data_IF_241586301686
#
_entry.id   IF_241586301686
#
_cell.length_a   1.000
_cell.length_b   1.000
_cell.length_c   1.000
_cell.angle_alpha   90.00
_cell.angle_beta   90.00
_cell.angle_gamma   90.00
#
_symmetry.space_group_name_H-M   'P 1'
#
loop_
_entity.id
_entity.type
_entity.pdbx_description
1 polymer ?
#
# COMPACT_ATOMS: atom_id res chain seq x y z
N UNK A 1 5.06 30.06 15.34
CA UNK A 1 4.10 28.64 14.94
C UNK A 1 4.98 27.93 14.09
N UNK A 2 5.33 26.64 14.42
CA UNK A 2 6.11 25.56 13.78
C UNK A 2 5.66 25.49 12.38
N UNK A 3 6.38 25.68 11.21
CA UNK A 3 5.91 25.13 9.93
C UNK A 3 5.63 23.46 9.79
N UNK A 4 4.40 23.12 9.75
CA UNK A 4 4.47 21.67 9.66
C UNK A 4 4.64 21.06 8.55
N UNK A 5 6.23 20.89 8.37
CA UNK A 5 6.13 19.86 7.62
C UNK A 5 4.99 18.95 6.46
N UNK A 6 4.72 19.05 5.96
CA UNK A 6 3.72 17.96 5.09
C UNK A 6 5.05 17.17 4.62
N UNK A 7 4.09 15.63 4.98
CA UNK A 7 5.05 15.03 4.56
C UNK A 7 4.98 14.40 2.69
N UNK A 8 4.24 15.24 2.26
CA UNK A 8 3.70 15.35 0.90
C UNK A 8 4.20 16.65 0.34
N UNK A 9 3.92 17.10 -1.08
CA UNK A 9 3.80 18.30 -1.88
C UNK A 9 2.26 18.48 -2.61
N UNK A 10 1.43 18.68 -1.70
CA UNK A 10 -0.07 18.80 -2.59
C UNK A 10 -0.20 19.19 -3.85
N UNK A 11 1.29 20.29 -4.47
CA UNK A 11 1.24 20.67 -5.99
C UNK A 11 1.53 19.70 -6.84
N UNK A 12 2.52 18.47 -6.18
CA UNK A 12 3.42 17.45 -7.27
C UNK A 12 3.53 16.68 -6.98
N UNK A 13 2.36 16.24 -5.65
CA UNK A 13 1.70 14.92 -5.20
C UNK A 13 2.98 13.53 -5.36
N UNK A 14 4.64 14.46 -4.81
CA UNK A 14 5.06 13.53 -4.35
C UNK A 14 5.48 13.53 -3.29
N UNK A 15 5.98 12.47 -2.32
CA UNK A 15 5.54 11.99 -1.10
C UNK A 15 7.46 11.49 -0.34
N UNK A 16 7.72 13.22 0.28
CA UNK A 16 9.12 12.63 1.22
C UNK A 16 8.86 11.37 2.28
N UNK A 17 9.49 10.55 1.18
CA UNK A 17 10.25 9.35 2.30
C UNK A 17 10.80 9.78 3.96
N UNK A 18 10.48 9.08 4.85
CA UNK A 18 10.97 9.62 6.16
C UNK A 18 12.35 9.12 6.19
N UNK A 19 12.35 7.66 5.30
CA UNK A 19 13.69 6.79 4.46
C UNK A 19 15.00 7.78 3.83
N UNK A 20 16.33 7.37 3.90
CA UNK A 20 17.25 7.86 3.12
C UNK A 20 17.36 7.93 1.36
N UNK A 21 15.92 6.73 1.02
CA UNK A 21 15.39 6.82 -0.37
C UNK A 21 14.51 8.06 -0.94
N UNK A 22 14.76 8.40 -2.04
CA UNK A 22 14.50 9.56 -3.20
C UNK A 22 12.69 9.87 -2.63
N UNK A 23 11.86 10.93 -2.42
CA UNK A 23 10.92 10.91 -2.18
C UNK A 23 10.23 10.40 -3.67
N UNK A 24 9.35 10.13 -3.66
CA UNK A 24 8.15 8.58 -4.64
C UNK A 24 6.83 9.61 -5.24
N UNK A 25 6.02 9.38 -6.24
CA UNK A 25 4.81 9.89 -6.36
C UNK A 25 4.24 9.54 -5.48
N UNK A 26 2.69 9.96 -5.50
CA UNK A 26 1.45 9.18 -4.81
C UNK A 26 1.13 7.95 -5.28
N UNK A 27 1.19 7.74 -6.68
CA UNK A 27 0.89 6.57 -7.78
C UNK A 27 1.68 5.32 -7.71
N UNK A 28 3.00 5.76 -6.97
CA UNK A 28 3.82 4.42 -6.73
C UNK A 28 2.98 4.02 -5.51
N UNK A 29 2.92 4.68 -4.17
CA UNK A 29 2.55 3.95 -3.21
C UNK A 29 0.91 3.45 -3.25
N UNK A 30 0.15 4.04 -4.21
CA UNK A 30 -1.46 3.13 -4.17
C UNK A 30 -1.29 2.29 -5.04
N UNK A 31 -0.45 1.95 -6.00
CA UNK A 31 -0.16 0.90 -6.98
C UNK A 31 0.75 -0.19 -6.37
N UNK A 32 1.38 -0.02 -5.03
CA UNK A 32 2.33 -1.02 -4.09
C UNK A 32 1.28 -1.03 -3.18
N UNK A 33 0.00 -0.31 -3.00
CA UNK A 33 -1.38 -1.11 -1.65
C UNK A 33 -2.60 -1.75 -2.58
N UNK A 34 -2.46 -1.47 -3.60
CA UNK A 34 -2.74 -2.44 -4.86
C UNK A 34 -2.64 -3.42 -4.91
N UNK A 35 -1.37 -3.97 -5.09
CA UNK A 35 -0.71 -5.43 -5.37
C UNK A 35 -0.41 -5.69 -3.77
N UNK A 36 -0.54 -5.36 -2.79
CA UNK A 36 -0.69 -5.96 -1.36
C UNK A 36 -1.81 -6.51 -1.09
N UNK A 37 -3.01 -5.71 -1.54
CA UNK A 37 -4.86 -6.07 -1.76
C UNK A 37 -4.78 -7.36 -2.08
N UNK A 38 -4.42 -7.34 -3.82
CA UNK A 38 -4.87 -8.59 -4.37
C UNK A 38 -3.93 -9.63 -3.66
N UNK A 39 -2.32 -9.68 -3.22
CA UNK A 39 -2.43 -10.36 -2.82
C UNK A 39 -3.04 -11.27 -1.73
N UNK A 40 -3.35 -10.65 -0.67
CA UNK A 40 -4.34 -10.82 0.55
C UNK A 40 -5.19 -11.70 0.08
N UNK A 41 -6.04 -10.68 -0.85
CA UNK A 41 -7.59 -11.36 -1.13
C UNK A 41 -7.21 -12.66 -1.93
N UNK A 42 -6.16 -12.89 -2.44
CA UNK A 42 -6.07 -13.98 -3.30
C UNK A 42 -5.70 -15.50 -2.34
N UNK A 43 -4.63 -15.55 -1.17
CA UNK A 43 -4.68 -15.82 -0.43
C UNK A 43 -5.52 -16.49 0.65
N UNK A 44 -6.76 -14.87 0.93
CA UNK A 44 -7.62 -15.01 1.83
C UNK A 44 -8.74 -16.45 0.96
N UNK A 45 -8.99 -15.73 -0.32
CA UNK A 45 -9.73 -17.33 -1.44
C UNK A 45 -9.33 -18.78 -0.94
N UNK A 46 -7.78 -18.68 -1.64
CA UNK A 46 -7.56 -19.74 -1.50
C UNK A 46 -7.81 -20.64 0.15
N UNK A 47 -7.33 -19.81 1.16
CA UNK A 47 -7.56 -20.57 2.42
C UNK A 47 -9.17 -20.83 2.84
N UNK A 48 -9.96 -20.03 2.08
CA UNK A 48 -11.61 -20.30 2.39
C UNK A 48 -11.70 -21.45 1.39
N UNK A 49 -11.12 -21.33 0.17
CA UNK A 49 -11.15 -22.73 -0.57
C UNK A 49 -10.82 -23.97 0.22
N UNK A 50 -9.60 -24.18 0.59
CA UNK A 50 -9.11 -24.86 1.44
C UNK A 50 -9.82 -25.88 2.81
N UNK A 51 -9.92 -24.62 3.51
CA UNK A 51 -11.32 -25.17 4.67
C UNK A 51 -12.94 -25.49 3.83
N UNK A 52 -13.43 -24.87 3.13
CA UNK A 52 -14.64 -25.70 2.40
C UNK A 52 -14.07 -27.30 1.65
N UNK A 53 -13.04 -27.52 1.26
CA UNK A 53 -12.55 -29.03 0.76
C UNK A 53 -12.42 -30.11 1.62
N UNK A 54 -12.17 -29.26 3.23
CA UNK A 54 -11.73 -30.21 3.88
C UNK A 54 -13.13 -30.68 4.93
N UNK A 55 -14.35 -30.17 4.25
CA UNK A 55 -15.33 -30.38 5.64
C UNK A 55 -16.54 -31.13 4.14
N UNK A 56 -16.03 -31.13 3.51
CA UNK A 56 -16.73 -32.54 2.55
C UNK A 56 -16.05 -34.28 2.60
#
# INVERSE_FOLDING_TARGET
>A
MPIQHKPYCSKCGIVKNIGSDRARKLGFFATALGRLKSRIDKEHDRSTYSIAKLSE
#
